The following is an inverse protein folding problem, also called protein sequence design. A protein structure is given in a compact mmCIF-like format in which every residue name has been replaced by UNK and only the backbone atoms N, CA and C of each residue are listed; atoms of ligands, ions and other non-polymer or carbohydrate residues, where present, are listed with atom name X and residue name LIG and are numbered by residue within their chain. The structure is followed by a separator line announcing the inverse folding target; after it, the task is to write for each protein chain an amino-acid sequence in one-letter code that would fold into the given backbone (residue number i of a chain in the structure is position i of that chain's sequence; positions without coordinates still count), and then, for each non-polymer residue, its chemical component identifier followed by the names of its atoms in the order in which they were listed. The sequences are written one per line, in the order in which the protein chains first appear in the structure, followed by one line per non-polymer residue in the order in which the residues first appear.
data_IF_249940791576
#
_entry.id   IF_249940791576
#
_cell.length_a   1.000
_cell.length_b   1.000
_cell.length_c   1.000
_cell.angle_alpha   90.00
_cell.angle_beta   90.00
_cell.angle_gamma   90.00
#
_symmetry.space_group_name_H-M   'P 1'
#
loop_
_entity.id
_entity.type
_entity.pdbx_description
1 polymer ?
#
# COMPACT_ATOMS: atom_id res chain seq x y z
N UNK A 1 -9.82 -10.17 2.21
CA UNK A 1 -8.94 -8.98 1.81
C UNK A 1 -9.47 -7.46 1.38
N UNK A 2 -9.79 -7.38 0.58
CA UNK A 2 -9.82 -6.02 -0.22
C UNK A 2 -10.97 -5.22 0.65
N UNK A 3 -12.24 -5.94 1.52
CA UNK A 3 -12.41 -5.28 2.30
C UNK A 3 -11.56 -4.38 3.62
N UNK A 4 -11.34 -5.83 4.16
CA UNK A 4 -10.43 -5.39 5.44
C UNK A 4 -8.89 -4.04 4.72
N UNK A 5 -8.34 -3.82 3.76
CA UNK A 5 -7.97 -3.18 3.10
C UNK A 5 -8.59 -1.33 3.52
N UNK A 6 -9.82 -1.72 2.45
CA UNK A 6 -10.48 -0.66 2.67
C UNK A 6 -10.91 0.13 3.93
N UNK A 7 -11.42 -0.68 5.20
CA UNK A 7 -11.60 -0.35 6.50
C UNK A 7 -10.56 0.05 7.30
N UNK A 8 -9.09 -0.39 7.02
CA UNK A 8 -8.06 0.06 7.62
C UNK A 8 -7.31 1.29 6.92
N UNK A 9 -7.53 1.85 5.53
CA UNK A 9 -7.90 3.20 4.80
C UNK A 9 -8.60 4.08 5.38
N UNK A 10 -9.94 3.71 5.62
CA UNK A 10 -10.91 4.41 5.97
C UNK A 10 -10.67 4.45 7.47
N UNK A 11 -10.03 4.36 8.79
CA UNK A 11 -9.55 4.48 9.72
C UNK A 11 -8.50 5.30 9.67
N UNK A 12 -7.45 4.81 8.75
CA UNK A 12 -6.13 5.78 8.58
C UNK A 12 -6.58 7.39 7.99
N UNK A 13 -7.53 7.33 7.19
CA UNK A 13 -8.33 8.44 6.85
C UNK A 13 -9.50 9.76 7.70
N UNK A 14 -9.77 8.73 8.38
CA UNK A 14 -10.37 9.39 10.15
C UNK A 14 -9.47 10.21 10.47
N UNK A 15 -8.49 9.39 11.09
CA UNK A 15 -7.55 9.82 12.23
C UNK A 15 -6.91 10.80 11.47
N UNK A 16 -6.39 10.76 10.35
CA UNK A 16 -5.85 12.23 9.88
C UNK A 16 -6.69 13.45 9.73
N UNK A 17 -8.17 12.88 9.43
CA UNK A 17 -8.89 14.60 9.26
C UNK A 17 -9.09 14.79 10.87
N UNK A 18 -9.22 14.06 11.86
CA UNK A 18 -9.45 14.59 13.52
C UNK A 18 -8.24 14.85 13.53
N UNK A 19 -6.98 14.85 13.27
CA UNK A 19 -5.42 15.07 13.93
C UNK A 19 -5.80 16.27 13.03
N UNK A 20 -5.81 16.30 12.32
CA UNK A 20 -6.14 18.16 11.92
C UNK A 20 -7.38 18.81 12.44
N UNK A 21 -8.33 18.28 12.58
CA UNK A 21 -9.37 19.15 13.74
C UNK A 21 -8.66 19.37 14.79
N UNK A 22 -8.10 18.31 15.80
CA UNK A 22 -7.26 18.71 17.08
C UNK A 22 -6.49 20.12 16.84
N UNK A 23 -5.28 19.50 16.27
CA UNK A 23 -4.42 21.10 15.84
C UNK A 23 -5.03 22.10 15.62
N UNK A 24 -5.88 22.58 14.85
CA UNK A 24 -6.86 23.73 15.13
C UNK A 24 -7.46 24.14 15.91
N UNK A 25 -8.42 23.30 16.77
CA UNK A 25 -9.31 23.73 17.48
C UNK A 25 -8.85 23.52 18.62
N UNK A 26 -8.39 22.73 19.26
CA UNK A 26 -7.59 22.24 20.58
C UNK A 26 -6.38 22.31 21.44
N UNK A 27 -5.39 21.01 20.26
CA UNK A 27 -4.45 20.95 20.82
C UNK A 27 -3.21 21.18 19.59
N UNK A 28 -2.21 21.87 19.53
CA UNK A 28 -1.09 21.84 18.12
C UNK A 28 -0.42 20.65 18.34
N UNK A 29 0.25 20.48 19.49
CA UNK A 29 0.96 19.89 19.52
C UNK A 29 0.56 18.18 19.52
N UNK A 30 -0.72 17.74 20.43
CA UNK A 30 -1.41 16.52 19.86
C UNK A 30 -1.44 16.23 18.85
N UNK A 31 -2.46 17.41 17.87
CA UNK A 31 -3.24 16.69 16.69
C UNK A 31 -1.59 16.90 15.81
N UNK A 32 -0.86 17.68 15.79
CA UNK A 32 0.66 17.06 15.25
C UNK A 32 1.10 15.50 15.32
N UNK A 33 1.37 15.10 16.77
CA UNK A 33 1.25 13.35 17.21
C UNK A 33 0.30 12.65 15.99
N UNK A 34 -1.05 12.88 16.63
CA UNK A 34 -2.15 12.41 15.44
C UNK A 34 -1.85 12.10 14.40
N UNK A 35 -1.63 13.61 13.47
CA UNK A 35 -0.89 13.65 12.10
C UNK A 35 0.42 12.68 12.09
N UNK A 36 0.99 12.63 12.37
CA UNK A 36 2.58 11.85 12.55
C UNK A 36 2.38 10.73 12.90
N UNK A 37 1.72 9.69 13.43
CA UNK A 37 0.92 8.61 14.00
C UNK A 37 0.28 8.32 12.60
N UNK A 38 -0.79 8.51 12.37
CA UNK A 38 -1.27 8.48 10.94
C UNK A 38 -0.57 7.71 10.15
N UNK A 39 0.42 8.84 9.41
CA UNK A 39 1.21 8.91 8.42
C UNK A 39 2.05 7.67 8.71
N UNK A 40 2.37 7.51 9.60
CA UNK A 40 3.55 6.29 10.27
C UNK A 40 2.81 5.13 10.14
N UNK A 41 1.03 5.14 10.58
CA UNK A 41 0.20 3.62 10.15
C UNK A 41 0.19 3.53 8.62
N UNK A 42 0.07 4.66 8.15
CA UNK A 42 -0.52 4.26 6.66
C UNK A 42 0.97 3.54 5.63
N UNK A 43 2.05 4.28 6.30
CA UNK A 43 3.54 3.99 5.88
C UNK A 43 3.76 2.40 6.11
N UNK A 44 3.28 1.74 7.25
CA UNK A 44 4.15 0.86 7.98
C UNK A 44 2.66 -0.42 8.10
N UNK A 45 1.48 -0.12 8.05
CA UNK A 45 0.54 -0.98 8.17
C UNK A 45 -0.41 -1.18 6.91
N UNK A 46 -0.51 -0.05 6.27
CA UNK A 46 -1.56 0.29 5.21
C UNK A 46 -0.82 -0.35 3.97
N UNK A 47 0.67 0.00 3.74
CA UNK A 47 1.12 0.26 2.65
C UNK A 47 1.83 -1.64 2.45
N UNK A 48 2.10 -2.45 3.52
CA UNK A 48 2.50 -3.31 3.62
C UNK A 48 1.47 -4.45 3.27
N UNK A 49 0.66 -4.19 4.00
CA UNK A 49 -1.25 -5.04 3.61
C UNK A 49 -1.65 -4.41 2.48
N UNK A 50 -1.35 -3.76 2.05
CA UNK A 50 -1.33 -3.52 0.22
C UNK A 50 -1.15 -4.10 -0.79
N UNK A 51 0.26 -4.46 -0.70
CA UNK A 51 1.54 -5.23 -1.48
C UNK A 51 1.36 -6.47 -1.03
N UNK A 52 0.88 -6.77 -0.12
CA UNK A 52 1.24 -8.37 0.09
C UNK A 52 -1.02 -8.65 -0.51
N UNK A 53 -1.16 -7.90 -0.34
CA UNK A 53 -2.89 -8.43 -1.23
C UNK A 53 -2.86 -8.12 -2.80
N UNK A 54 -2.04 -7.19 -3.37
CA UNK A 54 -1.55 -6.93 -4.74
C UNK A 54 -0.94 -8.05 -4.86
N UNK A 55 0.13 -8.86 -4.64
CA UNK A 55 0.92 -10.02 -4.77
C UNK A 55 0.13 -11.07 -4.89
N UNK A 56 -0.90 -11.19 -4.49
CA UNK A 56 -1.35 -12.08 -4.45
C UNK A 56 -1.82 -12.84 -5.27
N UNK A 57 -1.14 -13.96 -6.27
CA UNK A 57 -1.20 -14.60 -7.33
C UNK A 57 -0.05 -14.09 -8.76
N UNK A 58 1.31 -12.90 -8.21
CA UNK A 58 2.25 -12.76 -9.04
C UNK A 58 3.69 -13.71 -8.17
N UNK A 59 3.62 -14.87 -9.64
CA UNK A 59 5.08 -15.48 -9.88
C UNK A 59 6.10 -14.29 -9.92
N UNK A 60 7.25 -14.09 -8.77
CA UNK A 60 7.78 -13.79 -9.31
C UNK A 60 8.64 -14.16 -10.87
N UNK A 61 8.99 -15.74 -10.55
CA UNK A 61 9.07 -16.36 -11.48
C UNK A 61 8.68 -15.66 -13.33
N UNK A 62 7.57 -15.26 -12.98
CA UNK A 62 7.07 -14.65 -14.00
C UNK A 62 7.30 -13.20 -14.97
N UNK A 63 8.23 -12.69 -14.36
CA UNK A 63 8.93 -11.45 -13.92
C UNK A 63 10.25 -12.06 -14.35
N UNK A 64 10.98 -13.11 -14.17
CA UNK A 64 12.82 -13.40 -14.69
C UNK A 64 12.63 -13.51 -15.99
N UNK A 65 13.46 -12.93 -16.58
CA UNK A 65 13.76 -13.38 -17.73
C UNK A 65 14.84 -14.75 -17.90
N UNK A 66 14.50 -15.59 -17.70
CA UNK A 66 15.00 -16.63 -18.19
C UNK A 66 14.94 -17.42 -19.62
N UNK A 67 16.38 -17.28 -19.59
CA UNK A 67 16.66 -17.71 -21.24
C UNK A 67 15.77 -18.77 -22.01
N UNK A 68 15.02 -20.08 -21.24
CA UNK A 68 13.96 -20.82 -21.99
C UNK A 68 12.71 -19.72 -22.04
N UNK A 69 12.68 -18.76 -21.46
CA UNK A 69 11.23 -17.34 -21.43
C UNK A 69 11.40 -16.64 -22.99
N UNK A 70 13.24 -15.95 -22.89
CA UNK A 70 14.24 -14.90 -24.21
C UNK A 70 13.84 -16.20 -25.47
N UNK A 71 13.96 -17.34 -25.61
CA UNK A 71 13.94 -18.36 -26.41
C UNK A 71 12.55 -18.38 -26.72
N UNK A 72 11.51 -18.56 -26.03
CA UNK A 72 9.87 -18.52 -25.84
C UNK A 72 9.30 -17.94 -27.35
N UNK A 73 9.99 -16.50 -26.45
CA UNK A 73 9.52 -15.02 -27.01
C UNK A 73 10.28 -15.28 -28.85
N UNK A 74 11.47 -15.65 -28.64
CA UNK A 74 11.89 -15.53 -29.70
C UNK A 74 11.67 -16.69 -30.95
N UNK A 75 10.98 -17.04 -30.45
CA UNK A 75 10.46 -18.08 -31.77
C UNK A 75 8.94 -18.40 -31.78
N UNK A 76 8.53 -17.20 -30.88
CA UNK A 76 6.75 -17.16 -31.08
C UNK A 76 6.63 -16.30 -32.27
N UNK A 77 7.23 -15.09 -32.52
CA UNK A 77 7.70 -14.54 -33.52
C UNK A 77 7.64 -14.93 -34.90
N UNK A 78 7.71 -15.98 -34.94
CA UNK A 78 8.50 -16.71 -35.89
C UNK A 78 6.76 -17.63 -36.68
N UNK A 79 5.88 -17.20 -36.64
CA UNK A 79 3.88 -17.57 -37.18
C UNK A 79 3.26 -16.39 -37.82
#
# INVERSE_FOLDING_TARGET
MKTLIKIVFFIILAAFITGFGIREFEDEKLGELIIGLSVLASSFILMPLFLYHRWKGKKLEDYTLTKERMDKMRNNDQL
#
